data_IF_802205037162
#
_entry.id   IF_802205037162
#
_cell.length_a   1.000
_cell.length_b   1.000
_cell.length_c   1.000
_cell.angle_alpha   90.00
_cell.angle_beta   90.00
_cell.angle_gamma   90.00
#
_symmetry.space_group_name_H-M   'P 1'
#
loop_
_entity.id
_entity.type
_entity.pdbx_description
1 polymer ?
#
# COMPACT_ATOMS: atom_id res chain seq x y z
N UNK A 1 -22.11 39.45 37.11
CA UNK A 1 -21.37 38.95 36.22
C UNK A 1 -20.01 38.57 36.54
N UNK A 2 -19.50 37.63 36.76
CA UNK A 2 -18.48 36.99 37.57
C UNK A 2 -17.21 36.40 35.94
N UNK A 3 -16.68 37.68 36.08
CA UNK A 3 -15.42 37.16 35.47
C UNK A 3 -14.14 36.55 35.54
N UNK A 4 -13.99 35.10 35.00
CA UNK A 4 -13.31 34.23 35.54
C UNK A 4 -11.99 34.65 34.72
N UNK A 5 -10.92 35.05 35.97
CA UNK A 5 -9.58 35.54 35.01
C UNK A 5 -8.88 34.14 34.84
N UNK A 6 -8.51 33.81 33.40
CA UNK A 6 -7.30 32.54 33.26
C UNK A 6 -6.11 33.14 33.86
N UNK A 7 -5.77 31.92 34.91
CA UNK A 7 -4.73 32.19 35.83
C UNK A 7 -3.20 32.18 34.68
N UNK A 8 -2.62 33.12 35.08
CA UNK A 8 -1.07 32.37 34.20
C UNK A 8 -0.87 31.22 34.50
N UNK A 9 -0.63 30.51 35.45
CA UNK A 9 -0.78 29.01 35.87
C UNK A 9 -1.24 28.29 34.47
N UNK A 10 -2.36 28.27 34.25
CA UNK A 10 -2.99 27.33 33.41
C UNK A 10 -3.13 28.31 31.83
N UNK A 11 -2.08 29.25 31.69
CA UNK A 11 -2.05 29.50 30.49
C UNK A 11 -0.14 28.70 30.03
N UNK A 12 0.20 28.64 30.80
CA UNK A 12 1.58 27.99 30.98
C UNK A 12 1.58 26.48 30.80
N UNK A 13 0.51 25.76 31.62
CA UNK A 13 0.23 24.04 31.53
C UNK A 13 -0.70 23.95 29.80
N UNK A 14 -1.36 24.83 29.50
CA UNK A 14 -2.07 24.76 28.15
C UNK A 14 -0.93 25.11 27.14
N UNK A 15 -0.07 25.93 27.08
CA UNK A 15 0.86 26.13 26.00
C UNK A 15 1.98 25.37 26.02
N UNK A 16 2.36 24.28 27.30
CA UNK A 16 3.02 22.84 27.34
C UNK A 16 2.69 22.04 26.92
N UNK A 17 0.47 21.69 26.57
CA UNK A 17 0.07 20.67 26.04
C UNK A 17 -0.28 20.84 24.66
N UNK A 18 -0.23 21.74 24.12
CA UNK A 18 -0.23 22.33 22.68
C UNK A 18 1.25 22.07 22.29
N UNK A 19 2.57 21.98 23.14
CA UNK A 19 3.30 21.95 21.91
C UNK A 19 3.86 20.38 22.12
N UNK A 20 3.23 19.91 22.54
CA UNK A 20 3.41 18.21 22.32
C UNK A 20 2.62 17.52 21.35
N UNK A 21 1.87 18.19 20.76
CA UNK A 21 0.86 17.47 19.53
C UNK A 21 1.58 17.80 17.93
N UNK A 22 2.35 18.66 18.30
CA UNK A 22 3.07 18.72 16.78
C UNK A 22 3.72 17.95 16.60
N UNK A 23 4.56 16.87 17.29
CA UNK A 23 5.51 16.13 17.00
C UNK A 23 5.04 15.28 16.30
N UNK A 24 3.66 14.88 15.66
CA UNK A 24 3.29 13.50 15.16
C UNK A 24 2.71 13.12 13.83
N UNK A 25 3.22 14.16 13.42
CA UNK A 25 3.69 14.56 11.75
C UNK A 25 4.64 14.36 10.93
N UNK A 26 5.53 13.51 11.34
CA UNK A 26 7.05 12.80 11.13
C UNK A 26 6.72 12.46 9.36
N UNK A 27 6.45 12.89 8.85
CA UNK A 27 6.59 12.60 7.03
C UNK A 27 7.73 13.62 6.26
N UNK A 28 8.39 12.91 5.60
CA UNK A 28 9.14 14.16 4.85
C UNK A 28 10.52 13.62 4.92
N UNK A 29 11.51 14.79 4.25
CA UNK A 29 12.94 14.98 4.63
C UNK A 29 13.45 14.80 5.88
N UNK A 30 14.13 12.83 5.86
CA UNK A 30 14.08 12.73 7.45
C UNK A 30 13.82 12.71 8.25
N UNK A 31 12.58 12.00 7.81
CA UNK A 31 11.56 11.23 8.69
C UNK A 31 11.81 9.46 8.71
N UNK A 32 11.76 8.98 9.89
CA UNK A 32 11.68 7.85 9.91
C UNK A 32 10.61 6.64 9.16
N UNK A 33 9.43 7.81 8.20
CA UNK A 33 8.68 6.88 7.46
C UNK A 33 8.81 6.30 6.20
N UNK A 34 10.21 6.62 5.87
CA UNK A 34 10.92 5.80 4.79
C UNK A 34 11.28 4.80 5.30
N UNK A 35 11.55 4.08 6.39
CA UNK A 35 12.55 2.80 7.42
C UNK A 35 11.72 2.18 8.05
N UNK A 36 10.32 2.68 7.94
CA UNK A 36 8.63 2.18 8.87
C UNK A 36 8.31 1.29 7.72
N UNK A 37 8.25 2.31 6.36
CA UNK A 37 7.45 1.41 5.36
C UNK A 37 8.81 -0.17 4.35
N UNK A 38 10.12 0.14 4.13
CA UNK A 38 11.14 -0.73 4.03
C UNK A 38 11.02 -1.85 5.02
N UNK A 39 10.91 -1.71 6.47
CA UNK A 39 10.99 -2.77 7.40
C UNK A 39 8.93 -3.49 6.98
N UNK A 40 8.40 -3.28 6.40
CA UNK A 40 6.70 -3.55 6.43
C UNK A 40 6.89 -4.41 5.09
N UNK A 41 7.81 -3.72 4.31
CA UNK A 41 8.33 -4.38 2.88
C UNK A 41 9.22 -5.51 2.69
N UNK A 42 10.07 -5.51 3.77
CA UNK A 42 10.75 -6.30 3.84
C UNK A 42 9.96 -7.87 4.26
N UNK A 43 9.03 -7.43 5.12
CA UNK A 43 8.38 -8.70 6.47
C UNK A 43 7.75 -9.13 5.49
N UNK A 44 7.27 -8.28 4.75
CA UNK A 44 5.59 -8.73 3.93
C UNK A 44 6.14 -9.62 2.53
N UNK A 45 7.42 -9.39 1.99
CA UNK A 45 8.38 -9.64 1.09
C UNK A 45 8.68 -11.26 1.26
N UNK A 46 9.11 -11.17 2.73
CA UNK A 46 9.25 -12.48 3.31
C UNK A 46 8.46 -13.76 3.37
N UNK A 47 6.98 -12.88 4.10
CA UNK A 47 5.66 -13.91 4.41
C UNK A 47 5.44 -14.06 3.32
N UNK A 48 4.87 -13.43 1.99
CA UNK A 48 4.79 -13.42 1.33
C UNK A 48 5.80 -15.33 0.22
N UNK A 49 6.90 -14.75 -0.09
CA UNK A 49 7.49 -15.99 -0.60
C UNK A 49 7.73 -17.49 0.66
N UNK A 50 7.27 -17.55 1.95
CA UNK A 50 7.04 -18.41 2.15
C UNK A 50 5.78 -19.08 2.10
N UNK A 51 4.85 -18.13 2.23
CA UNK A 51 3.40 -18.49 1.72
C UNK A 51 3.09 -19.34 0.76
N UNK A 52 3.67 -18.25 -0.49
CA UNK A 52 3.22 -18.41 -1.89
C UNK A 52 5.06 -18.54 -2.85
N UNK A 53 6.05 -19.49 -2.33
CA UNK A 53 7.17 -19.90 -3.25
C UNK A 53 7.04 -19.48 -5.17
N UNK A 54 5.91 -19.76 -5.18
CA UNK A 54 6.29 -19.32 -7.02
C UNK A 54 6.87 -18.03 -6.85
N UNK A 55 5.86 -17.28 -6.24
CA UNK A 55 5.99 -15.63 -6.55
C UNK A 55 7.71 -15.13 -6.38
N UNK A 56 8.64 -15.69 -5.73
CA UNK A 56 9.84 -16.23 -5.81
C UNK A 56 10.54 -15.93 -7.84
N UNK A 57 10.23 -17.21 -7.98
CA UNK A 57 10.41 -16.91 -9.74
C UNK A 57 9.65 -15.54 -10.31
N UNK A 58 8.59 -14.68 -9.74
CA UNK A 58 8.27 -13.96 -10.34
C UNK A 58 9.20 -12.55 -9.88
N UNK A 59 9.59 -12.67 -8.62
CA UNK A 59 10.56 -11.50 -8.33
C UNK A 59 11.85 -11.54 -8.98
N UNK A 60 11.93 -12.87 -9.40
CA UNK A 60 13.44 -12.62 -10.08
C UNK A 60 13.37 -12.58 -11.36
N UNK A 61 12.08 -12.80 -12.20
CA UNK A 61 12.23 -12.13 -13.48
C UNK A 61 11.33 -10.98 -13.68
N UNK A 62 11.12 -10.04 -12.90
CA UNK A 62 10.54 -8.94 -12.49
C UNK A 62 11.47 -8.29 -12.71
N UNK A 63 11.08 -6.66 -13.51
CA UNK A 63 12.26 -5.42 -13.91
C UNK A 63 12.22 -4.67 -12.65
N UNK A 64 10.53 -5.15 -11.89
CA UNK A 64 10.72 -4.51 -10.72
C UNK A 64 9.46 -4.67 -10.05
N UNK A 65 9.11 -4.35 -8.70
CA UNK A 65 8.06 -4.75 -7.96
C UNK A 65 7.61 -3.57 -6.96
N UNK A 66 6.60 -3.26 -6.66
CA UNK A 66 5.58 -2.37 -6.40
C UNK A 66 5.30 -3.32 -5.12
N UNK A 67 5.60 -3.15 -3.26
CA UNK A 67 4.67 -3.83 -2.19
C UNK A 67 3.96 -2.88 -1.85
N UNK A 68 2.89 -3.46 -1.48
CA UNK A 68 1.74 -2.35 -0.68
C UNK A 68 1.80 -3.63 0.69
N UNK A 69 2.49 -3.65 1.83
CA UNK A 69 2.53 -3.93 2.79
C UNK A 69 0.87 -4.45 3.49
N UNK A 70 0.16 -3.43 3.57
CA UNK A 70 -1.14 -3.22 4.52
C UNK A 70 -1.53 -1.80 3.35
N UNK A 71 -3.09 -2.58 2.91
CA UNK A 71 -4.35 -1.62 2.07
C UNK A 71 -5.10 -1.94 2.87
N UNK A 72 -5.68 -0.62 3.97
CA UNK A 72 -6.63 -0.96 4.69
C UNK A 72 -7.77 0.19 3.81
N UNK A 73 -8.93 -1.16 3.77
CA UNK A 73 -10.46 -0.52 2.60
C UNK A 73 -11.32 -0.41 3.85
N UNK A 74 -11.87 0.29 4.11
CA UNK A 74 -13.35 1.28 4.87
C UNK A 74 -14.11 1.74 4.20
N UNK A 75 -15.55 1.32 4.31
CA UNK A 75 -17.02 1.73 3.86
C UNK A 75 -17.95 2.07 4.50
N UNK A 76 -19.01 2.80 3.79
CA UNK A 76 -20.39 2.48 4.77
C UNK A 76 -21.03 4.00 3.95
N UNK A 77 -22.07 2.94 2.90
CA UNK A 77 -22.23 4.45 1.49
C UNK A 77 -21.29 4.48 0.86
N UNK A 78 -20.37 5.13 1.00
CA UNK A 78 -19.20 5.62 0.04
C UNK A 78 -17.72 4.70 1.14
N UNK A 79 -16.85 4.08 0.16
CA UNK A 79 -15.59 3.55 0.14
C UNK A 79 -14.50 4.15 0.01
N UNK A 80 -13.40 3.82 0.67
CA UNK A 80 -12.24 4.52 0.14
C UNK A 80 -10.64 3.35 0.66
N UNK A 81 -9.74 3.15 -0.07
CA UNK A 81 -8.71 2.37 0.60
C UNK A 81 -7.35 3.37 0.81
N UNK A 82 -6.77 2.99 1.21
CA UNK A 82 -5.47 3.59 1.80
C UNK A 82 -4.28 2.94 2.41
N UNK A 83 -3.60 2.69 1.42
CA UNK A 83 -1.79 2.33 1.74
C UNK A 83 -0.77 3.04 1.12
N UNK A 84 0.20 2.37 1.57
CA UNK A 84 1.99 3.17 1.64
C UNK A 84 2.51 1.33 1.24
N UNK A 85 3.36 1.66 -0.27
CA UNK A 85 4.37 0.58 -0.65
C UNK A 85 5.66 1.41 -0.71
N UNK A 86 5.99 0.40 -1.13
CA UNK A 86 7.99 0.83 -1.67
C UNK A 86 8.24 0.06 -3.08
N UNK A 87 8.53 0.87 -3.78
CA UNK A 87 8.82 0.25 -5.16
C UNK A 87 10.72 -0.11 -5.05
N UNK A 88 10.52 -1.99 -5.56
CA UNK A 88 11.79 -2.50 -5.27
C UNK A 88 12.46 -2.39 -6.74
N UNK A 89 13.70 -2.20 -7.03
CA UNK A 89 14.20 -3.09 -8.49
C UNK A 89 15.65 -3.20 -7.77
N UNK A 90 15.84 -4.63 -8.27
CA UNK A 90 17.49 -5.63 -8.03
C UNK A 90 17.51 -5.76 -6.12
N UNK A 91 16.46 -5.69 -5.71
CA UNK A 91 16.12 -5.69 -4.00
C UNK A 91 15.89 -4.38 -3.28
N UNK A 92 16.55 -3.22 -4.16
CA UNK A 92 16.75 -1.94 -3.22
C UNK A 92 15.47 -0.58 -3.47
N UNK A 93 15.11 -0.42 -2.33
CA UNK A 93 13.73 0.55 -3.02
C UNK A 93 14.18 2.05 -3.78
N UNK A 94 13.64 2.50 -4.55
CA UNK A 94 13.85 3.06 -5.57
C UNK A 94 13.00 4.63 -5.44
N UNK A 95 11.44 3.84 -4.90
CA UNK A 95 10.63 4.82 -4.92
C UNK A 95 9.62 4.33 -3.77
N UNK A 96 8.97 5.42 -2.92
CA UNK A 96 8.09 4.81 -2.31
C UNK A 96 6.47 5.61 -2.67
N UNK A 97 5.63 5.07 -2.45
CA UNK A 97 4.21 5.04 -3.08
C UNK A 97 3.30 5.15 -2.11
N UNK A 98 1.91 6.15 -2.16
CA UNK A 98 0.51 5.78 -1.47
C UNK A 98 -0.39 5.65 -2.37
N UNK A 99 -1.32 4.39 -1.95
CA UNK A 99 -2.60 4.09 -2.60
C UNK A 99 -3.86 4.62 -2.19
N UNK A 100 -4.29 5.35 -2.88
CA UNK A 100 -5.63 5.80 -2.71
C UNK A 100 -6.98 4.71 -4.14
N UNK A 101 -8.09 4.48 -3.06
CA UNK A 101 -8.77 4.29 -3.76
C UNK A 101 -10.06 5.01 -3.43
N UNK A 102 -11.41 5.38 -4.70
CA UNK A 102 -12.21 6.00 -3.76
C UNK A 102 -13.27 4.84 -4.61
N UNK A 103 -13.89 3.97 -3.92
CA UNK A 103 -15.37 2.80 -4.15
C UNK A 103 -16.79 3.54 -3.61
N UNK A 104 -18.31 3.65 -4.52
CA UNK A 104 -18.98 3.85 -4.55
C UNK A 104 -19.67 2.29 -4.12
N UNK A 105 -20.31 2.08 -3.33
CA UNK A 105 -21.20 1.23 -3.26
C UNK A 105 -21.16 0.66 -1.56
N UNK A 106 -22.26 -0.39 -1.64
CA UNK A 106 -22.77 -0.91 -0.28
C UNK A 106 -21.44 -1.80 0.50
N UNK A 107 -20.46 -1.65 0.88
CA UNK A 107 -19.39 -2.11 1.31
C UNK A 107 -19.92 -1.71 2.70
N UNK A 108 -20.21 -2.56 3.79
CA UNK A 108 -20.00 -2.27 5.19
C UNK A 108 -18.86 -3.62 5.73
N UNK A 109 -18.20 -2.22 6.52
CA UNK A 109 -16.90 -2.85 6.72
C UNK A 109 -15.61 -2.29 6.87
N UNK A 110 -14.50 -2.57 7.30
CA UNK A 110 -13.64 -2.25 7.00
C UNK A 110 -12.38 -4.05 6.69
N UNK A 111 -11.55 -4.05 5.63
CA UNK A 111 -10.84 -5.14 5.96
C UNK A 111 -9.12 -4.71 5.60
N UNK A 112 -8.30 -5.38 5.67
CA UNK A 112 -6.87 -5.56 4.83
C UNK A 112 -6.17 -6.41 4.42
N UNK A 113 -5.66 -6.02 3.07
CA UNK A 113 -5.37 -6.71 2.17
C UNK A 113 -3.53 -6.42 1.79
N UNK A 114 -2.82 -7.49 1.24
CA UNK A 114 -1.38 -7.04 1.02
C UNK A 114 -1.49 -7.18 -0.62
N UNK A 115 -1.03 -6.37 -1.21
CA UNK A 115 -0.54 -7.08 -3.09
C UNK A 115 0.55 -6.61 -3.33
N UNK A 116 1.43 -7.17 -4.26
CA UNK A 116 2.70 -6.92 -4.49
C UNK A 116 2.29 -7.07 -6.19
N UNK A 117 2.80 -5.81 -7.01
CA UNK A 117 2.69 -6.02 -8.44
C UNK A 117 4.10 -6.05 -8.79
N UNK A 118 4.42 -7.07 -9.60
CA UNK A 118 5.53 -7.11 -10.44
C UNK A 118 5.25 -6.64 -12.34
N UNK A 119 6.13 -5.84 -12.40
CA UNK A 119 6.62 -5.29 -13.52
C UNK A 119 7.61 -6.57 -14.40
N UNK A 120 6.66 -7.43 -15.09
CA UNK A 120 7.56 -8.01 -15.91
C UNK A 120 8.67 -7.29 -17.02
N UNK A 121 8.10 -5.88 -17.48
CA UNK A 121 8.80 -5.78 -18.48
C UNK A 121 9.54 -4.31 -17.89
N UNK A 122 10.41 -3.99 -18.99
CA UNK A 122 11.12 -2.82 -18.30
C UNK A 122 10.49 -1.01 -18.69
N UNK A 123 9.39 -1.67 -20.01
CA UNK A 123 8.51 -0.57 -20.56
C UNK A 123 7.37 -0.32 -19.48
N UNK A 124 6.62 -1.64 -19.02
CA UNK A 124 6.05 -1.65 -17.74
C UNK A 124 6.22 -0.91 -16.38
N UNK A 125 7.27 -0.79 -16.02
CA UNK A 125 8.30 -0.05 -15.20
C UNK A 125 8.36 1.09 -15.48
N UNK A 126 8.75 1.47 -16.11
CA UNK A 126 8.96 2.70 -16.90
C UNK A 126 7.74 3.66 -16.96
N UNK A 127 6.41 2.97 -17.27
CA UNK A 127 5.30 3.68 -17.75
C UNK A 127 5.02 4.09 -16.23
N UNK A 128 4.65 2.58 -15.36
CA UNK A 128 4.48 3.44 -13.83
C UNK A 128 5.36 4.27 -13.18
N UNK A 129 6.49 4.06 -13.59
CA UNK A 129 7.33 5.80 -12.85
C UNK A 129 6.73 6.55 -13.19
N UNK A 130 6.63 7.40 -14.51
CA UNK A 130 7.13 8.08 -15.55
C UNK A 130 5.07 8.86 -15.29
N UNK A 131 3.89 8.04 -14.38
CA UNK A 131 3.00 8.03 -13.97
C UNK A 131 3.11 9.00 -12.93
N UNK A 132 2.18 10.56 -13.41
CA UNK A 132 1.96 11.46 -11.81
C UNK A 132 0.64 10.47 -11.13
N UNK A 133 0.31 9.27 -11.66
CA UNK A 133 -0.90 8.67 -10.60
C UNK A 133 -1.27 7.50 -11.81
N UNK A 134 -0.41 6.47 -11.26
CA UNK A 134 -0.86 5.28 -12.70
C UNK A 134 -1.81 4.20 -11.83
N UNK A 135 -2.94 3.91 -12.96
CA UNK A 135 -4.26 3.40 -12.49
C UNK A 135 -4.09 1.82 -12.69
N UNK A 136 -4.19 1.20 -12.20
CA UNK A 136 -4.63 -0.52 -12.46
C UNK A 136 -5.56 -0.41 -13.60
N UNK A 137 -5.60 -1.20 -14.81
CA UNK A 137 -5.98 -1.61 -15.71
C UNK A 137 -6.00 -2.67 -16.41
N UNK A 138 -6.84 -2.69 -17.44
CA UNK A 138 -6.41 -3.85 -18.07
C UNK A 138 -5.43 -5.31 -18.80
N UNK A 139 -4.03 -4.42 -18.16
CA UNK A 139 -3.06 -4.79 -18.81
C UNK A 139 -2.24 -5.30 -17.28
N UNK A 140 -3.03 -5.51 -16.62
CA UNK A 140 -2.64 -6.36 -15.20
C UNK A 140 -3.20 -7.55 -14.95
N UNK A 141 -2.38 -8.83 -14.92
CA UNK A 141 -3.36 -10.30 -14.78
C UNK A 141 -3.23 -10.53 -13.13
N UNK A 142 -4.38 -10.50 -12.82
CA UNK A 142 -4.13 -11.14 -10.96
C UNK A 142 -3.98 -12.31 -10.75
N UNK A 143 -3.65 -12.85 -9.86
CA UNK A 143 -3.42 -13.99 -9.18
C UNK A 143 -4.24 -13.43 -7.95
N UNK A 144 -4.91 -14.61 -7.77
CA UNK A 144 -5.69 -14.08 -5.91
C UNK A 144 -5.06 -15.65 -5.44
N UNK A 145 -4.91 -15.04 -3.88
CA UNK A 145 -3.97 -16.43 -3.01
C UNK A 145 -4.96 -17.06 -2.69
N UNK A 146 -5.96 -16.20 -1.69
CA UNK A 146 -6.78 -16.88 -0.62
C UNK A 146 -7.93 -18.14 -0.82
N UNK A 147 -8.39 -18.37 -1.96
CA UNK A 147 -8.97 -19.39 -2.17
C UNK A 147 -8.46 -20.72 -2.48
N UNK A 148 -7.83 -21.65 -1.08
CA UNK A 148 -7.65 -22.84 -1.47
C UNK A 148 -7.85 -23.92 -2.70
N UNK A 149 -7.58 -23.61 -3.60
CA UNK A 149 -7.40 -23.75 -4.87
C UNK A 149 -6.30 -23.03 -5.49
N UNK A 150 -5.02 -24.40 -5.67
CA UNK A 150 -3.85 -23.80 -6.14
C UNK A 150 -3.72 -22.60 -7.32
N UNK A 151 -3.39 -21.40 -6.92
CA UNK A 151 -3.26 -20.28 -8.13
C UNK A 151 -2.52 -21.25 -8.93
N UNK A 152 -2.62 -21.83 -10.13
CA UNK A 152 -2.59 -22.14 -11.79
C UNK A 152 -2.05 -20.86 -11.69
N UNK A 153 -0.67 -20.05 -11.81
CA UNK A 153 -0.45 -18.83 -12.43
C UNK A 153 -0.08 -19.89 -13.87
N UNK A 154 -1.88 -19.29 -14.34
CA UNK A 154 -2.27 -19.82 -15.42
C UNK A 154 -1.17 -19.28 -16.72
N UNK A 155 -0.89 -19.81 -18.22
CA UNK A 155 0.23 -19.31 -18.71
C UNK A 155 -0.37 -18.24 -19.48
N UNK A 156 -1.12 -17.22 -19.01
CA UNK A 156 -1.76 -16.10 -19.34
C UNK A 156 -1.27 -15.15 -18.91
N UNK A 157 -0.86 -15.41 -17.32
CA UNK A 157 0.19 -14.46 -16.51
C UNK A 157 1.46 -14.69 -16.93
N UNK A 158 2.23 -15.50 -17.49
CA UNK A 158 3.53 -15.11 -18.11
C UNK A 158 3.53 -14.20 -19.16
N UNK A 159 2.75 -13.40 -19.85
CA UNK A 159 2.50 -13.32 -20.87
C UNK A 159 2.12 -11.53 -20.48
N UNK A 160 1.67 -11.37 -19.66
CA UNK A 160 1.29 -10.08 -19.02
C UNK A 160 2.41 -9.32 -18.35
N UNK A 161 2.77 -7.82 -18.96
CA UNK A 161 3.63 -6.85 -18.51
C UNK A 161 3.63 -6.27 -17.22
N UNK A 162 2.52 -6.81 -16.36
CA UNK A 162 2.44 -6.40 -15.00
C UNK A 162 1.37 -7.58 -14.12
N UNK A 163 2.12 -8.32 -13.29
CA UNK A 163 1.45 -9.73 -12.55
C UNK A 163 0.60 -9.28 -11.48
N UNK A 164 -0.33 -9.29 -10.62
CA UNK A 164 -0.31 -8.73 -9.31
C UNK A 164 -0.51 -9.66 -8.62
N UNK A 165 -0.53 -9.88 -7.30
CA UNK A 165 -0.88 -11.11 -6.58
C UNK A 165 -1.39 -10.45 -4.83
N UNK A 166 -2.77 -10.90 -4.77
CA UNK A 166 -3.56 -9.96 -4.07
C UNK A 166 -3.66 -11.11 -2.80
N UNK A 167 -3.61 -10.75 -1.61
CA UNK A 167 -4.02 -11.50 -0.46
C UNK A 167 -4.58 -11.23 0.92
N UNK A 168 -5.40 -11.90 1.72
CA UNK A 168 -6.05 -11.07 2.91
C UNK A 168 -5.28 -10.92 4.35
N UNK A 169 -4.90 -10.12 5.00
CA UNK A 169 -4.45 -10.19 6.15
C UNK A 169 -5.11 -10.71 7.41
N UNK A 170 -5.99 -11.50 7.60
CA UNK A 170 -6.97 -11.72 8.45
C UNK A 170 -8.59 -11.31 8.31
N UNK A 171 -9.31 -12.26 8.22
CA UNK A 171 -10.77 -12.29 8.06
C UNK A 171 -11.14 -12.61 6.58
N UNK A 172 -12.56 -12.66 6.47
CA UNK A 172 -13.15 -12.61 4.87
C UNK A 172 -12.61 -11.86 4.04
N UNK A 173 -11.45 -12.24 3.05
CA UNK A 173 -11.16 -11.50 1.70
C UNK A 173 -12.44 -11.95 1.07
N UNK A 174 -13.17 -10.92 0.64
CA UNK A 174 -13.92 -10.62 -0.45
C UNK A 174 -13.64 -9.97 -1.57
N UNK A 175 -12.54 -10.33 -2.04
CA UNK A 175 -11.88 -10.08 -3.87
C UNK A 175 -11.74 -8.86 -3.61
N UNK A 176 -10.67 -8.10 -3.47
CA UNK A 176 -10.25 -6.89 -3.42
C UNK A 176 -9.84 -6.92 -4.84
N UNK A 177 -10.60 -5.61 -5.86
CA UNK A 177 -10.32 -5.22 -7.48
C UNK A 177 -9.17 -4.32 -7.13
N UNK A 178 -8.11 -4.56 -8.10
CA UNK A 178 -7.00 -3.66 -7.88
C UNK A 178 -7.94 -2.15 -9.17
N UNK A 179 -8.52 -2.89 -9.89
CA UNK A 179 -9.68 -1.61 -10.64
C UNK A 179 -9.88 -0.19 -9.69
N UNK A 180 -9.00 0.84 -10.40
CA UNK A 180 -9.82 2.00 -9.70
C UNK A 180 -8.64 2.81 -8.47
N UNK A 181 -7.66 1.65 -7.88
CA UNK A 181 -6.19 1.87 -7.77
C UNK A 181 -5.44 2.77 -8.29
N UNK A 182 -5.48 3.92 -7.28
CA UNK A 182 -4.42 5.05 -7.86
C UNK A 182 -2.78 5.56 -6.94
N UNK A 183 -2.48 4.99 -7.64
CA UNK A 183 -0.55 5.07 -7.00
C UNK A 183 -0.44 6.33 -7.68
N UNK A 184 0.43 6.86 -6.55
CA UNK A 184 0.58 8.33 -6.33
C UNK A 184 2.56 8.22 -5.64
N UNK A 185 3.68 8.47 -6.24
CA UNK A 185 4.41 8.62 -5.45
C UNK A 185 4.68 9.91 -4.35
N UNK A 186 5.64 9.00 -3.33
CA UNK A 186 5.48 10.29 -2.34
C UNK A 186 6.84 10.06 -1.39
N UNK A 187 6.91 11.44 -0.49
CA UNK A 187 8.05 10.82 0.14
C UNK A 187 7.61 11.12 1.81
N UNK A 188 8.13 9.85 2.56
CA UNK A 188 7.40 9.36 3.54
C UNK A 188 8.30 10.00 4.66
#
# INVERSE_FOLDING_TARGET
>A
MKRSGLSRRGFALGALAGAAVTSACGNGIGSQGAAKIDARVDATLEEMFQRYPETRGLAEKASGMLVMPVVTEAGFWFGGAYGQGALRIGGTTVDYYSLTEGSWGLQIGAQQYTHALFFMTDEALTKFRQSSGWAAGGEVSYVFSDQGDGAEANTASTFSPVVAIVYGRGGIFLGASLEGNKYTRIIP
#
